data_IF_013685952233
#
_entry.id   IF_013685952233
#
_cell.length_a   1.000
_cell.length_b   1.000
_cell.length_c   1.000
_cell.angle_alpha   90.00
_cell.angle_beta   90.00
_cell.angle_gamma   90.00
#
_symmetry.space_group_name_H-M   'P 1'
#
loop_
_entity.id
_entity.type
_entity.pdbx_description
1 polymer ?
#
# COMPACT_ATOMS: atom_id res chain seq x y z
N UNK A 1 -12.10 -20.42 -13.74
CA UNK A 1 -10.53 -19.29 -13.68
C UNK A 1 -9.61 -20.31 -14.09
N UNK A 2 -8.60 -20.11 -15.04
CA UNK A 2 -7.18 -20.76 -14.64
C UNK A 2 -6.57 -20.57 -13.84
N UNK A 3 -6.48 -21.21 -12.52
CA UNK A 3 -6.01 -20.49 -11.21
C UNK A 3 -3.92 -21.04 -10.95
N UNK A 4 -3.54 -21.52 -12.31
CA UNK A 4 -2.65 -22.11 -12.53
C UNK A 4 -1.60 -20.50 -12.98
N UNK A 5 0.01 -20.61 -12.54
CA UNK A 5 0.79 -19.43 -12.48
C UNK A 5 1.76 -20.00 -13.73
N UNK A 6 1.49 -19.29 -14.86
CA UNK A 6 2.59 -19.58 -15.99
C UNK A 6 4.13 -20.08 -15.52
N UNK A 7 4.57 -19.21 -14.60
CA UNK A 7 5.49 -19.24 -14.36
C UNK A 7 5.84 -20.65 -13.23
N UNK A 8 6.61 -21.53 -13.54
CA UNK A 8 7.32 -23.13 -12.97
C UNK A 8 7.61 -22.98 -12.19
N UNK A 9 8.61 -22.09 -11.35
CA UNK A 9 8.78 -21.56 -10.08
C UNK A 9 8.09 -20.97 -9.21
N UNK A 10 6.90 -20.17 -9.47
CA UNK A 10 5.87 -19.89 -8.65
C UNK A 10 4.74 -21.20 -8.47
N UNK A 11 4.86 -21.73 -9.66
CA UNK A 11 3.51 -22.85 -9.75
C UNK A 11 4.07 -23.71 -7.87
N UNK A 12 5.17 -24.05 -8.42
CA UNK A 12 6.04 -25.06 -7.40
C UNK A 12 6.09 -24.57 -5.94
N UNK A 13 5.99 -23.05 -5.78
CA UNK A 13 5.73 -22.39 -4.16
C UNK A 13 4.09 -22.39 -3.62
N UNK A 14 3.42 -22.27 -5.10
CA UNK A 14 2.10 -22.38 -4.42
C UNK A 14 1.31 -23.34 -4.90
N UNK A 15 1.73 -24.96 -4.89
CA UNK A 15 1.44 -25.93 -4.83
C UNK A 15 0.55 -27.00 -3.71
N UNK A 16 1.01 -25.95 -2.89
CA UNK A 16 -0.42 -26.53 -1.84
C UNK A 16 -0.94 -25.31 -0.97
N UNK A 17 -1.16 -24.61 -1.66
CA UNK A 17 -2.04 -23.26 -1.07
C UNK A 17 -3.47 -23.67 -1.75
N UNK A 18 -4.36 -23.87 -0.92
CA UNK A 18 -5.93 -23.95 -0.98
C UNK A 18 -6.49 -23.51 -2.41
N UNK A 19 -7.24 -24.59 -3.70
CA UNK A 19 -7.58 -23.49 -4.67
C UNK A 19 -8.38 -23.00 -4.83
N UNK A 20 -9.27 -22.33 -3.68
CA UNK A 20 -10.15 -21.14 -3.27
C UNK A 20 -9.48 -20.07 -2.77
N UNK A 21 -8.49 -19.85 -1.63
CA UNK A 21 -7.40 -19.13 -1.95
C UNK A 21 -6.75 -18.67 -2.98
N UNK A 22 -6.40 -19.03 -3.98
CA UNK A 22 -5.36 -18.84 -4.91
C UNK A 22 -6.52 -18.51 -6.11
N UNK A 23 -8.13 -18.84 -6.37
CA UNK A 23 -9.00 -18.31 -6.71
C UNK A 23 -9.35 -16.73 -6.34
N UNK A 24 -9.71 -16.88 -5.31
CA UNK A 24 -9.81 -15.26 -4.59
C UNK A 24 -8.81 -14.23 -4.89
N UNK A 25 -7.52 -14.88 -4.58
CA UNK A 25 -5.94 -13.94 -5.09
C UNK A 25 -5.67 -13.58 -6.60
N UNK A 26 -6.67 -14.75 -7.27
CA UNK A 26 -6.59 -14.03 -8.99
C UNK A 26 -7.66 -13.02 -9.10
N UNK A 27 -8.83 -13.56 -8.62
CA UNK A 27 -10.15 -12.52 -8.73
C UNK A 27 -9.97 -11.31 -8.16
N UNK A 28 -9.00 -11.12 -7.02
CA UNK A 28 -8.65 -9.65 -6.28
C UNK A 28 -7.65 -9.24 -7.66
N UNK A 29 -6.57 -9.76 -8.38
CA UNK A 29 -5.88 -9.10 -9.52
C UNK A 29 -6.57 -8.41 -10.55
N UNK A 30 -8.27 -9.49 -10.73
CA UNK A 30 -8.39 -9.15 -12.08
C UNK A 30 -9.90 -7.85 -11.79
N UNK A 31 -10.04 -8.18 -10.58
CA UNK A 31 -11.10 -6.76 -9.96
C UNK A 31 -10.25 -5.46 -9.63
N UNK A 32 -9.10 -5.51 -9.09
CA UNK A 32 -8.41 -4.27 -8.40
C UNK A 32 -6.37 -4.29 -8.85
N UNK A 33 -6.80 -3.96 -10.79
CA UNK A 33 -5.23 -4.10 -11.41
C UNK A 33 -4.74 -2.91 -10.78
N UNK A 34 -3.02 -2.81 -10.93
CA UNK A 34 -2.56 -1.56 -10.89
C UNK A 34 -2.54 -0.36 -11.40
N UNK A 35 -3.04 0.36 -11.29
CA UNK A 35 -2.92 1.81 -11.72
C UNK A 35 -1.52 2.06 -11.13
N UNK A 36 -1.40 3.27 -12.52
CA UNK A 36 -0.34 3.90 -12.88
C UNK A 36 -0.11 5.46 -12.73
N UNK A 37 1.21 6.43 -12.24
CA UNK A 37 0.80 7.40 -12.46
C UNK A 37 2.70 7.90 -12.32
N UNK A 38 2.86 8.70 -12.70
CA UNK A 38 4.14 10.07 -12.80
C UNK A 38 3.82 10.64 -11.41
N UNK A 39 4.85 10.78 -10.71
CA UNK A 39 4.54 12.07 -8.92
C UNK A 39 6.03 12.26 -9.30
N UNK A 40 6.06 13.91 -9.60
CA UNK A 40 7.98 14.43 -9.41
C UNK A 40 8.80 13.70 -10.67
N UNK A 41 8.29 13.34 -11.45
CA UNK A 41 9.04 12.59 -12.44
C UNK A 41 9.24 10.81 -12.02
N UNK A 42 8.65 10.87 -10.80
CA UNK A 42 8.93 9.13 -10.10
C UNK A 42 7.77 8.36 -10.98
N UNK A 43 7.62 7.15 -11.41
CA UNK A 43 6.55 6.34 -11.87
C UNK A 43 6.11 5.52 -10.67
N UNK A 44 5.15 5.61 -10.55
CA UNK A 44 4.38 4.91 -9.35
C UNK A 44 3.06 3.96 -10.20
N UNK A 45 2.96 2.60 -9.12
CA UNK A 45 2.16 1.84 -9.15
C UNK A 45 1.62 1.96 -8.06
N UNK A 46 -0.01 1.25 -8.11
CA UNK A 46 -0.54 1.41 -7.04
C UNK A 46 -1.60 1.06 -7.19
N UNK A 47 -2.87 0.56 -6.13
CA UNK A 47 -4.13 -0.09 -6.65
C UNK A 47 -4.56 1.13 -5.40
N UNK A 48 -6.03 1.15 -6.83
CA UNK A 48 -7.30 2.24 -6.17
C UNK A 48 -8.15 1.56 -6.19
N UNK A 49 -9.31 1.26 -5.48
CA UNK A 49 -10.48 0.05 -4.77
C UNK A 49 -11.25 0.67 -3.59
N UNK A 50 -12.25 0.16 -4.04
CA UNK A 50 -13.95 0.35 -3.01
C UNK A 50 -14.68 1.91 -3.73
N UNK A 51 -15.19 1.98 -2.86
CA UNK A 51 -16.27 3.76 -3.36
C UNK A 51 -16.68 4.49 -1.99
N UNK A 52 -16.01 4.26 -0.72
CA UNK A 52 -17.01 4.69 0.42
C UNK A 52 -15.97 5.97 0.51
N UNK A 53 -16.86 6.79 1.41
CA UNK A 53 -16.24 7.96 1.63
C UNK A 53 -15.54 7.77 2.41
N UNK A 54 -14.96 7.07 3.31
CA UNK A 54 -13.80 7.40 4.29
C UNK A 54 -12.50 6.53 3.08
N UNK A 55 -11.26 7.39 3.08
CA UNK A 55 -10.21 6.83 2.50
C UNK A 55 -9.27 6.15 3.48
N UNK A 56 -8.72 4.79 2.99
CA UNK A 56 -7.87 3.82 3.70
C UNK A 56 -6.50 4.40 2.70
N UNK A 57 -5.65 4.89 3.25
CA UNK A 57 -4.19 4.62 2.74
C UNK A 57 -3.32 3.37 3.14
N UNK A 58 -3.33 2.18 2.41
CA UNK A 58 -2.33 1.06 2.98
C UNK A 58 -1.59 0.76 2.86
N UNK A 59 -0.30 1.06 4.11
CA UNK A 59 1.11 1.06 3.44
C UNK A 59 1.91 -0.51 4.00
N UNK A 60 2.28 -1.09 2.65
CA UNK A 60 3.06 -2.49 2.51
C UNK A 60 3.97 -2.71 3.97
N UNK A 61 4.38 -3.33 4.29
CA UNK A 61 5.76 -4.07 4.96
C UNK A 61 7.08 -4.40 4.04
N UNK A 62 8.24 -5.01 4.05
CA UNK A 62 9.76 -5.24 3.73
C UNK A 62 9.14 -4.98 2.24
N UNK A 63 8.23 -6.39 2.09
CA UNK A 63 8.26 -6.31 0.50
C UNK A 63 7.35 -4.96 -0.76
N UNK A 64 7.54 -4.15 0.01
CA UNK A 64 7.26 -2.91 -0.57
C UNK A 64 6.24 -2.77 -1.99
N UNK A 65 5.23 -4.00 -2.00
CA UNK A 65 4.23 -4.53 -3.14
C UNK A 65 2.86 -4.08 -2.42
N UNK A 66 2.22 -3.41 -3.11
CA UNK A 66 0.56 -2.46 -3.03
C UNK A 66 0.27 -4.14 -2.33
N UNK A 67 -0.14 -5.22 -3.46
CA UNK A 67 -0.77 -6.22 -2.89
C UNK A 67 -0.53 -7.11 -1.88
N UNK A 68 0.49 -6.96 -1.12
CA UNK A 68 0.80 -7.45 -0.01
C UNK A 68 0.10 -8.24 0.98
N UNK A 69 -0.80 -6.93 1.13
CA UNK A 69 -1.88 -7.15 2.38
C UNK A 69 -3.21 -7.05 1.43
N UNK A 70 -3.40 -7.63 0.48
CA UNK A 70 -4.57 -7.92 -0.38
C UNK A 70 -5.87 -8.68 0.29
N UNK A 71 -5.63 -9.61 0.97
CA UNK A 71 -6.77 -9.88 2.03
C UNK A 71 -7.68 -8.22 2.68
N UNK A 72 -6.43 -8.14 3.30
CA UNK A 72 -7.03 -6.76 4.12
C UNK A 72 -7.60 -5.79 3.28
N UNK A 73 -6.86 -5.47 1.98
CA UNK A 73 -7.45 -4.35 0.85
C UNK A 73 -8.62 -5.06 0.73
N UNK A 74 -9.29 -5.93 0.15
CA UNK A 74 -10.58 -6.23 0.02
C UNK A 74 -11.62 -6.55 0.73
N UNK A 75 -10.88 -6.44 1.94
CA UNK A 75 -12.13 -6.38 2.95
C UNK A 75 -12.40 -4.81 3.38
N UNK A 76 -11.24 -4.46 3.73
CA UNK A 76 -11.53 -2.78 3.91
C UNK A 76 -12.34 -2.07 2.45
N UNK A 77 -12.25 -2.55 1.09
CA UNK A 77 -12.96 -1.93 -0.03
C UNK A 77 -14.10 -2.33 0.41
N UNK A 78 -14.94 -3.17 0.77
CA UNK A 78 -16.51 -3.12 0.86
C UNK A 78 -17.37 -1.91 1.22
N UNK A 79 -15.98 -1.18 2.44
CA UNK A 79 -16.75 -0.11 3.43
C UNK A 79 -16.17 0.98 2.85
N UNK A 80 -14.86 1.42 2.36
CA UNK A 80 -13.85 2.23 2.10
C UNK A 80 -12.94 2.45 0.86
N UNK A 81 -13.09 3.72 0.11
CA UNK A 81 -12.21 3.37 -0.61
C UNK A 81 -10.61 3.30 -0.14
N UNK A 82 -9.89 2.60 -0.61
CA UNK A 82 -8.49 1.92 -0.42
C UNK A 82 -7.44 2.17 -1.56
N UNK A 83 -6.37 2.84 -0.81
CA UNK A 83 -4.70 2.99 -1.91
C UNK A 83 -3.82 2.25 -1.02
N UNK A 84 -3.60 1.51 -2.06
CA UNK A 84 -2.47 0.98 -1.64
C UNK A 84 -0.77 0.86 -2.78
N UNK A 85 0.14 1.92 -2.12
CA UNK A 85 1.00 2.02 -3.34
C UNK A 85 2.30 0.89 -2.98
N UNK A 86 2.82 0.73 -4.21
CA UNK A 86 3.82 0.09 -4.53
C UNK A 86 5.29 1.39 -4.06
N UNK A 87 6.30 0.48 -3.14
CA UNK A 87 7.28 1.71 -2.86
C UNK A 87 8.26 1.88 -3.97
N UNK A 88 8.15 3.27 -4.56
CA UNK A 88 9.45 3.26 -5.56
C UNK A 88 10.72 3.24 -4.81
N UNK A 89 11.76 2.93 -5.18
CA UNK A 89 13.11 2.79 -5.13
C UNK A 89 13.62 4.11 -5.22
N UNK A 90 13.41 5.46 -3.91
CA UNK A 90 13.98 6.56 -3.71
C UNK A 90 14.51 6.32 -2.72
N UNK A 91 15.37 7.50 -2.86
CA UNK A 91 16.47 7.28 -1.70
C UNK A 91 16.36 8.11 -0.53
N UNK A 92 15.46 8.72 -0.04
CA UNK A 92 15.31 9.51 1.39
C UNK A 92 13.62 9.22 1.64
N UNK A 93 13.73 9.06 2.91
CA UNK A 93 12.36 8.50 3.35
C UNK A 93 11.09 9.95 3.31
N UNK A 94 11.57 11.22 3.35
CA UNK A 94 10.90 12.04 2.64
C UNK A 94 10.51 12.43 1.32
N UNK A 95 11.11 11.75 0.31
CA UNK A 95 10.77 11.59 -0.68
C UNK A 95 9.97 9.99 -1.11
N UNK A 96 9.37 9.12 -0.37
CA UNK A 96 9.05 7.94 -0.37
C UNK A 96 7.44 9.00 0.21
N UNK A 97 7.29 9.70 0.91
CA UNK A 97 6.20 9.88 1.36
C UNK A 97 5.55 11.02 0.87
N UNK A 98 6.10 11.94 0.41
CA UNK A 98 6.07 12.89 -0.42
C UNK A 98 5.26 12.70 -1.97
N UNK A 99 5.82 11.32 -2.10
CA UNK A 99 5.65 10.90 -3.65
C UNK A 99 4.16 10.00 -3.36
N UNK A 100 4.30 9.48 -2.14
CA UNK A 100 2.40 8.86 -1.62
C UNK A 100 1.87 9.78 -1.70
N UNK A 101 1.85 10.96 -1.18
CA UNK A 101 0.84 12.06 -0.92
C UNK A 101 0.68 12.72 -2.29
N UNK A 102 1.51 12.73 -3.35
CA UNK A 102 1.48 12.75 -4.71
C UNK A 102 0.31 11.58 -5.58
N UNK A 103 0.60 10.58 -5.17
CA UNK A 103 -0.72 9.82 -5.50
C UNK A 103 -1.92 10.06 -5.08
N UNK A 104 -2.20 10.83 -3.71
CA UNK A 104 -3.26 11.15 -3.38
C UNK A 104 -3.90 11.98 -3.78
N UNK A 105 -3.03 13.03 -3.92
CA UNK A 105 -3.76 14.66 -5.18
C UNK A 105 -3.77 13.65 -6.48
N UNK A 106 -3.18 13.42 -7.36
CA UNK A 106 -3.53 12.65 -8.72
C UNK A 106 -5.11 12.10 -8.47
N UNK A 107 -5.68 11.51 -7.25
CA UNK A 107 -6.77 10.74 -7.05
C UNK A 107 -7.60 11.16 -6.30
N UNK A 108 -7.36 12.97 -6.15
CA UNK A 108 -8.51 14.02 -5.50
C UNK A 108 -8.88 13.61 -4.39
N UNK A 109 -7.55 13.04 -3.18
CA UNK A 109 -7.77 12.49 -1.69
C UNK A 109 -7.15 13.78 -1.25
N UNK A 110 -7.98 14.21 -0.42
CA UNK A 110 -7.73 15.16 0.45
C UNK A 110 -6.94 14.77 2.01
N UNK A 111 -7.78 13.79 1.81
CA UNK A 111 -7.35 13.23 3.58
C UNK A 111 -7.76 11.75 3.87
N UNK A 112 -6.90 10.64 4.14
CA UNK A 112 -6.55 9.56 4.66
C UNK A 112 -6.50 9.09 6.50
N UNK A 113 -6.85 7.93 6.26
CA UNK A 113 -6.68 6.84 7.72
C UNK A 113 -5.95 6.40 7.31
N UNK A 114 -4.27 6.45 7.77
CA UNK A 114 -2.91 5.91 7.17
C UNK A 114 -2.98 4.41 8.28
N UNK A 115 -2.74 3.68 7.31
CA UNK A 115 -2.64 2.08 7.89
C UNK A 115 -0.58 1.45 7.65
N UNK A 116 -0.31 1.25 8.20
CA UNK A 116 1.65 0.61 8.44
C UNK A 116 1.36 -0.37 9.08
N UNK A 117 1.79 -1.74 8.54
CA UNK A 117 2.22 -2.49 9.05
C UNK A 117 3.66 -2.80 8.61
N UNK A 118 4.78 -3.52 9.68
CA UNK A 118 5.81 -3.81 9.72
C UNK A 118 6.77 -2.52 9.22
N UNK A 119 7.29 -2.56 8.20
CA UNK A 119 7.83 -1.54 7.47
C UNK A 119 7.48 -0.52 7.26
N UNK A 120 5.85 -0.54 7.07
CA UNK A 120 5.02 0.45 6.64
C UNK A 120 4.38 1.56 7.61
N UNK A 121 4.73 0.80 8.45
CA UNK A 121 4.88 1.46 9.99
C UNK A 121 5.32 2.44 10.11
N UNK A 122 6.76 2.29 9.64
CA UNK A 122 7.78 3.22 9.47
C UNK A 122 7.45 4.59 8.53
N UNK A 123 7.25 4.03 7.63
CA UNK A 123 6.73 5.07 6.31
C UNK A 123 5.43 5.78 6.60
N UNK A 124 3.96 5.24 7.38
CA UNK A 124 3.30 5.40 8.28
C UNK A 124 3.55 6.67 9.05
N UNK A 125 4.04 6.25 9.97
CA UNK A 125 4.82 7.80 10.81
C UNK A 125 5.70 8.83 10.17
N UNK A 126 6.06 8.56 9.12
CA UNK A 126 7.24 9.43 8.58
C UNK A 126 5.84 10.27 7.66
N UNK A 127 4.91 9.00 6.60
CA UNK A 127 4.02 10.38 5.91
C UNK A 127 3.10 11.31 7.21
N UNK A 128 2.88 10.58 8.70
CA UNK A 128 2.00 11.49 9.86
C UNK A 128 2.56 12.68 10.02
N UNK A 129 4.09 12.64 9.57
CA UNK A 129 4.83 14.21 9.93
C UNK A 129 5.26 14.90 9.11
N UNK A 130 5.45 14.81 7.84
CA UNK A 130 5.48 15.15 6.94
C UNK A 130 4.19 15.74 6.16
N UNK A 131 3.13 15.08 6.57
CA UNK A 131 1.87 15.34 5.80
C UNK A 131 0.48 15.16 6.98
N UNK A 132 0.95 15.92 8.05
CA UNK A 132 -0.24 16.13 9.14
C UNK A 132 -1.64 16.33 8.66
N UNK A 133 -1.91 17.57 7.89
CA UNK A 133 -3.07 17.57 7.41
C UNK A 133 -3.76 16.73 6.00
N UNK A 134 -3.14 15.41 5.96
CA UNK A 134 -3.61 14.66 4.82
C UNK A 134 -3.99 13.87 5.92
N UNK A 135 -3.38 13.37 7.02
CA UNK A 135 -4.01 12.32 7.84
C UNK A 135 -4.98 12.47 8.67
N UNK A 136 -5.71 11.40 8.84
CA UNK A 136 -7.20 11.52 8.97
C UNK A 136 -7.00 11.05 10.76
N UNK A 137 -6.63 9.38 10.70
CA UNK A 137 -5.60 8.56 11.85
C UNK A 137 -4.54 7.85 11.37
N UNK A 138 -3.70 7.61 12.52
CA UNK A 138 -2.96 6.96 12.26
C UNK A 138 -2.74 4.88 12.90
N UNK A 139 -2.40 4.33 12.09
CA UNK A 139 -3.42 2.63 12.64
C UNK A 139 -1.35 2.08 12.56
N UNK A 140 -1.09 1.43 13.63
CA UNK A 140 0.48 0.97 13.27
C UNK A 140 0.33 -0.83 13.54
N UNK A 141 0.77 -1.78 12.81
CA UNK A 141 0.16 -2.81 12.90
C UNK A 141 1.58 -3.43 13.05
N UNK A 142 2.57 -4.44 13.60
CA UNK A 142 3.33 -5.06 14.40
C UNK A 142 4.99 -4.48 13.76
N UNK A 143 4.76 -3.21 14.34
CA UNK A 143 5.84 -2.57 13.96
C UNK A 143 6.40 -1.96 15.41
N UNK A 144 7.88 -0.97 14.90
CA UNK A 144 8.23 -0.07 16.08
C UNK A 144 7.94 1.57 15.44
N UNK A 145 8.31 1.76 16.44
CA UNK A 145 8.36 3.61 17.18
C UNK A 145 9.94 4.24 16.59
N UNK A 146 9.74 5.12 15.77
CA UNK A 146 11.57 5.43 15.36
C UNK A 146 12.10 6.02 16.27
N UNK A 147 13.52 5.69 16.33
CA UNK A 147 14.56 6.46 16.86
C UNK A 147 14.82 7.88 16.97
N UNK A 148 14.99 8.55 18.30
CA UNK A 148 14.90 9.88 18.03
C UNK A 148 15.97 10.41 16.65
N UNK A 149 17.12 9.48 16.89
CA UNK A 149 17.66 9.94 15.50
C UNK A 149 17.18 9.84 14.71
N UNK A 150 16.35 8.90 14.49
CA UNK A 150 15.82 8.03 12.84
C UNK A 150 14.34 8.88 12.55
N UNK A 151 13.95 9.69 13.85
CA UNK A 151 12.81 10.82 13.61
C UNK A 151 13.24 12.24 13.13
N UNK A 152 14.38 12.49 13.37
CA UNK A 152 15.54 13.53 13.03
C UNK A 152 15.52 13.60 11.25
N UNK A 153 15.37 12.55 10.75
CA UNK A 153 16.28 11.99 9.26
C UNK A 153 14.97 12.54 8.31
N UNK A 154 13.43 12.43 9.05
CA UNK A 154 12.58 12.35 8.59
C UNK A 154 11.70 13.88 8.58
N UNK A 155 12.59 15.17 9.42
CA UNK A 155 12.03 16.17 9.74
C UNK A 155 12.49 17.08 8.34
#
# INVERSE_FOLDING_TARGET
>A
MDTRFENPKVAKLYKNVPSELLSRLHRFRTQYPYKRATVDGTEWRYIDTGSGEQVLLALSGATCIAEMSWLSIEHFAQRNRVISPDYSALDTMAGLVDGIAGILDREGISRAHVMGGSYGGFVAQAFVRGHPDRTASLILSHTLLPTREGAEQVA
#
